data_IF_665877958076
#
_entry.id   IF_665877958076
#
_cell.length_a   1.000
_cell.length_b   1.000
_cell.length_c   1.000
_cell.angle_alpha   90.00
_cell.angle_beta   90.00
_cell.angle_gamma   90.00
#
_symmetry.space_group_name_H-M   'P 1'
#
loop_
_entity.id
_entity.type
_entity.pdbx_description
1 polymer ?
#
# COMPACT_ATOMS: atom_id res chain seq x y z
N UNK A 1 16.26 7.91 -10.86
CA UNK A 1 15.97 7.74 -9.25
C UNK A 1 14.61 8.03 -8.37
N UNK A 2 13.95 7.17 -8.26
CA UNK A 2 12.47 7.36 -7.40
C UNK A 2 13.20 7.27 -6.24
N UNK A 3 11.97 9.05 -6.14
CA UNK A 3 11.82 9.21 -4.85
C UNK A 3 11.53 8.13 -3.91
N UNK A 4 12.17 7.91 -2.86
CA UNK A 4 11.73 6.98 -1.71
C UNK A 4 10.43 7.44 -1.34
N UNK A 5 9.73 6.01 -0.75
CA UNK A 5 7.75 6.50 -0.18
C UNK A 5 8.20 6.50 1.15
N UNK A 6 7.95 7.41 1.32
CA UNK A 6 7.96 7.62 3.08
C UNK A 6 6.62 7.26 3.64
N UNK A 7 6.37 6.35 4.71
CA UNK A 7 5.16 5.77 5.53
C UNK A 7 5.14 6.56 6.37
N UNK A 8 3.88 6.95 6.81
CA UNK A 8 3.49 7.53 7.89
C UNK A 8 2.18 7.15 8.61
N UNK A 9 1.75 7.12 9.74
CA UNK A 9 0.99 7.00 10.70
C UNK A 9 0.37 8.34 11.59
N UNK A 10 -0.77 8.10 11.80
CA UNK A 10 -1.49 9.13 12.98
C UNK A 10 -2.65 8.19 13.66
N UNK A 11 -2.47 8.20 14.89
CA UNK A 11 -3.84 6.92 15.59
C UNK A 11 -5.25 8.14 15.59
N UNK A 12 -5.39 9.19 15.99
CA UNK A 12 -6.47 10.12 15.88
C UNK A 12 -6.10 11.37 15.02
N UNK A 13 -7.14 11.64 14.13
CA UNK A 13 -8.09 10.44 13.51
C UNK A 13 -7.10 9.59 13.11
N UNK A 14 -7.34 8.11 12.96
CA UNK A 14 -7.01 6.56 12.29
C UNK A 14 -6.31 7.19 10.84
N UNK A 15 -5.38 7.31 10.34
CA UNK A 15 -4.92 8.14 9.73
C UNK A 15 -3.49 7.41 9.05
N UNK A 16 -3.14 6.99 7.58
CA UNK A 16 -1.93 6.29 6.94
C UNK A 16 -1.71 7.67 5.89
N UNK A 17 -0.46 7.82 5.28
CA UNK A 17 0.17 8.65 4.44
C UNK A 17 1.33 8.27 3.70
N UNK A 18 1.10 7.92 2.66
CA UNK A 18 2.10 7.39 1.53
C UNK A 18 2.64 9.18 0.89
N UNK A 19 3.54 9.28 1.48
CA UNK A 19 4.48 10.67 0.20
C UNK A 19 5.68 9.84 -0.35
N UNK A 20 5.53 10.74 -1.16
CA UNK A 20 6.58 10.67 -2.72
C UNK A 20 6.79 12.04 -3.10
N UNK A 21 8.41 12.10 -2.67
CA UNK A 21 8.42 14.23 -3.53
C UNK A 21 7.60 14.96 -2.34
N UNK A 22 7.03 15.88 -3.40
CA UNK A 22 6.17 17.11 -2.60
C UNK A 22 4.67 16.98 -2.67
N UNK A 23 4.33 14.77 -2.88
CA UNK A 23 2.98 14.81 -2.60
C UNK A 23 2.86 13.50 -1.93
N UNK A 24 1.61 13.75 -1.45
CA UNK A 24 0.75 12.35 -0.61
C UNK A 24 -0.09 11.77 -0.67
N UNK A 25 -0.24 10.36 -0.68
CA UNK A 25 -1.62 9.59 -0.65
C UNK A 25 -1.62 9.40 0.81
N UNK A 26 -3.17 10.26 1.08
CA UNK A 26 -3.62 10.11 2.99
C UNK A 26 -5.01 8.95 2.65
N UNK A 27 -4.69 8.66 3.62
CA UNK A 27 -5.78 7.29 3.96
C UNK A 27 -6.32 7.60 5.08
N UNK A 28 -7.19 8.31 5.17
CA UNK A 28 -8.48 8.20 6.62
C UNK A 28 -9.75 7.35 7.07
N UNK A 29 -9.43 6.69 7.51
CA UNK A 29 -10.37 6.07 8.19
C UNK A 29 -11.76 6.87 8.90
N UNK A 30 -13.06 7.17 8.12
CA UNK A 30 -14.13 7.26 8.93
C UNK A 30 -14.98 6.65 9.52
N UNK A 31 -14.89 6.96 10.94
CA UNK A 31 -15.93 6.26 12.33
C UNK A 31 -17.14 6.77 11.54
N UNK A 32 -17.89 6.67 10.62
CA UNK A 32 -18.85 7.37 10.64
C UNK A 32 -20.12 5.82 11.73
N UNK A 33 -21.24 6.63 12.28
CA UNK A 33 -22.18 5.18 12.82
C UNK A 33 -23.03 4.70 11.80
N UNK A 34 -22.48 4.63 10.46
CA UNK A 34 -23.18 3.66 9.29
C UNK A 34 -22.48 2.44 9.81
N UNK A 35 -23.10 1.20 10.00
CA UNK A 35 -22.30 -0.38 9.77
C UNK A 35 -21.18 -0.79 8.55
N UNK A 36 -20.73 0.49 7.56
CA UNK A 36 -19.66 0.18 6.63
C UNK A 36 -18.87 1.31 6.55
N UNK A 37 -18.00 -0.08 7.01
CA UNK A 37 -16.57 1.36 7.07
C UNK A 37 -16.04 1.30 5.87
N UNK A 38 -15.40 3.30 5.87
CA UNK A 38 -15.19 3.97 5.00
C UNK A 38 -13.55 4.37 5.21
N UNK A 39 -13.13 4.52 3.89
CA UNK A 39 -11.93 4.96 4.29
C UNK A 39 -11.78 6.16 2.84
N UNK A 40 -12.05 7.33 3.07
CA UNK A 40 -11.25 8.34 2.35
C UNK A 40 -9.66 8.62 2.23
N UNK A 41 -9.82 8.56 0.50
CA UNK A 41 -8.34 8.48 -0.12
C UNK A 41 -7.66 10.24 -0.30
N UNK A 42 -7.21 10.91 0.13
CA UNK A 42 -6.52 11.79 -0.66
C UNK A 42 -5.61 11.93 -1.04
N UNK A 43 -5.48 12.92 -2.15
CA UNK A 43 -3.79 13.13 -3.24
C UNK A 43 -4.32 14.73 -2.84
N UNK A 44 -2.76 14.94 -2.11
CA UNK A 44 -2.29 16.31 -1.99
C UNK A 44 -1.01 16.53 -1.76
N UNK A 45 -0.78 17.75 -2.02
CA UNK A 45 0.65 18.42 -2.06
C UNK A 45 1.05 18.37 -0.26
N UNK A 46 2.04 17.91 0.19
CA UNK A 46 2.54 17.23 1.49
C UNK A 46 2.64 18.35 2.73
N UNK A 47 3.01 19.54 1.68
CA UNK A 47 2.91 20.72 2.57
C UNK A 47 1.45 20.78 3.29
N UNK A 48 0.49 20.42 2.90
CA UNK A 48 -0.90 20.62 3.21
C UNK A 48 -1.41 19.43 4.37
N UNK A 49 -0.54 18.55 4.37
CA UNK A 49 -0.50 17.40 5.32
C UNK A 49 -0.03 17.92 6.92
N UNK A 50 -0.91 17.85 7.61
CA UNK A 50 -0.33 18.06 9.10
C UNK A 50 0.80 17.10 9.77
N UNK A 51 1.72 17.27 8.78
CA UNK A 51 2.99 16.56 9.50
C UNK A 51 3.30 16.38 11.06
N UNK A 52 3.14 17.21 11.78
CA UNK A 52 3.25 17.24 13.39
C UNK A 52 2.22 16.41 13.76
N UNK A 53 1.25 16.00 13.20
CA UNK A 53 0.41 14.71 13.61
C UNK A 53 1.02 13.27 13.28
N UNK A 54 1.59 13.68 12.18
CA UNK A 54 1.88 11.95 11.77
C UNK A 54 3.11 11.60 12.41
N UNK A 55 3.61 10.22 13.00
CA UNK A 55 4.52 9.38 13.01
C UNK A 55 5.43 9.15 11.85
N UNK A 56 6.47 9.17 11.58
CA UNK A 56 7.53 8.54 10.50
C UNK A 56 7.26 6.26 11.04
N UNK A 57 6.38 6.20 10.28
CA UNK A 57 6.87 4.57 10.26
C UNK A 57 8.52 4.17 9.58
N UNK A 58 8.80 3.25 10.24
CA UNK A 58 10.49 2.56 9.60
C UNK A 58 9.93 1.07 8.80
N UNK A 59 9.07 0.72 8.27
CA UNK A 59 8.90 -0.48 6.95
C UNK A 59 10.13 -0.65 6.72
N UNK A 60 10.29 -1.73 6.05
CA UNK A 60 11.09 -1.79 4.02
C UNK A 60 10.66 -1.03 3.48
N UNK A 61 11.12 -0.78 2.81
CA UNK A 61 11.50 0.21 1.44
C UNK A 61 10.08 0.05 0.85
N UNK A 62 9.06 1.00 0.77
CA UNK A 62 8.15 1.02 -0.04
C UNK A 62 8.02 1.37 -1.38
N UNK A 63 8.52 0.13 -2.61
CA UNK A 63 8.03 0.46 -3.69
C UNK A 63 6.42 0.71 -4.53
N UNK A 64 5.63 0.65 -3.97
CA UNK A 64 4.04 1.50 -4.43
C UNK A 64 3.01 0.59 -3.42
N UNK A 65 1.69 1.25 -3.75
CA UNK A 65 0.53 0.49 -2.65
C UNK A 65 -0.61 -0.09 -4.00
N UNK A 66 -0.34 -1.14 -3.46
CA UNK A 66 -2.15 -1.84 -4.07
C UNK A 66 -3.37 -1.35 -4.23
N UNK A 67 -3.61 -0.55 -3.06
CA UNK A 67 -4.89 -0.45 -2.80
C UNK A 67 -5.30 -0.75 -1.54
N UNK A 68 -6.21 -0.89 -1.49
CA UNK A 68 -7.48 -1.31 -0.22
C UNK A 68 -8.40 -2.68 -0.71
N UNK A 69 -8.71 -3.36 0.78
CA UNK A 69 -8.88 -4.40 0.63
C UNK A 69 -9.87 -4.68 2.15
N UNK A 70 -11.09 -5.34 1.75
CA UNK A 70 -11.57 -5.47 3.18
C UNK A 70 -11.58 -6.98 3.29
N UNK A 71 -11.75 -7.49 4.84
CA UNK A 71 -11.41 -8.70 5.43
C UNK A 71 -12.39 -8.92 6.74
N UNK A 72 -13.57 -9.33 6.55
CA UNK A 72 -14.27 -8.68 7.49
C UNK A 72 -15.00 -7.46 7.77
N UNK A 73 -14.73 -7.01 9.07
CA UNK A 73 -14.87 -5.68 8.88
C UNK A 73 -13.59 -4.95 9.10
N UNK A 74 -12.37 -5.72 8.54
CA UNK A 74 -11.50 -4.86 9.38
C UNK A 74 -10.85 -4.71 7.76
N UNK A 75 -10.08 -3.34 7.60
CA UNK A 75 -9.79 -2.38 6.48
C UNK A 75 -8.01 -2.14 6.01
N UNK A 76 -7.95 -3.16 4.75
CA UNK A 76 -5.99 -3.01 4.97
C UNK A 76 -5.67 -2.60 3.93
N UNK A 77 -4.63 -1.57 3.95
CA UNK A 77 -3.69 -1.14 2.77
C UNK A 77 -2.52 -2.01 2.48
N UNK A 78 -2.55 -2.37 1.60
CA UNK A 78 -1.72 -3.61 0.81
C UNK A 78 -0.07 -2.79 -0.18
N UNK A 79 0.46 -2.80 0.84
CA UNK A 79 2.13 -1.56 -0.01
C UNK A 79 2.87 -3.02 -0.28
N UNK A 80 3.41 -2.58 -1.44
CA UNK A 80 4.92 -3.76 -1.71
C UNK A 80 5.68 -2.90 -1.11
N UNK A 81 6.81 -3.99 -0.60
CA UNK A 81 8.00 -4.16 0.12
C UNK A 81 8.96 -4.45 -0.28
N UNK A 82 8.80 -5.07 -1.44
CA UNK A 82 9.82 -5.63 -2.16
C UNK A 82 9.89 -6.38 -3.44
N UNK A 83 10.68 -5.97 -4.44
CA UNK A 83 10.59 -5.88 -5.72
C UNK A 83 11.98 -5.98 -6.76
N UNK A 84 11.95 -6.73 -7.77
CA UNK A 84 13.22 -6.96 -8.13
C UNK A 84 13.23 -6.65 -9.98
N UNK A 85 13.97 -5.92 -10.15
CA UNK A 85 13.44 -5.68 -11.69
C UNK A 85 13.82 -6.98 -12.70
N UNK A 86 12.76 -7.46 -13.78
CA UNK A 86 12.84 -8.53 -14.58
C UNK A 86 13.19 -7.82 -16.06
N UNK A 87 13.06 -6.96 -16.76
CA UNK A 87 13.09 -6.63 -17.89
C UNK A 87 13.23 -4.92 -17.84
N UNK A 88 13.94 -4.89 -18.81
CA UNK A 88 13.72 -3.03 -19.64
C UNK A 88 13.19 -3.63 -21.14
N UNK A 89 11.86 -2.49 -21.09
CA UNK A 89 10.98 -2.68 -21.93
C UNK A 89 11.00 -1.88 -22.81
N UNK A 90 11.80 -0.39 -22.51
CA UNK A 90 12.67 1.16 -23.68
C UNK A 90 13.34 1.34 -22.63
N UNK A 91 14.34 2.10 -23.42
CA UNK A 91 15.39 3.30 -22.74
C UNK A 91 14.66 3.77 -21.71
N UNK A 92 14.74 3.46 -20.38
CA UNK A 92 14.24 4.40 -19.36
C UNK A 92 12.87 3.22 -18.42
N UNK A 93 12.48 2.70 -19.41
CA UNK A 93 10.89 1.58 -19.01
C UNK A 93 11.24 0.41 -18.43
N UNK A 94 10.97 0.37 -17.45
CA UNK A 94 11.39 -1.25 -16.38
C UNK A 94 9.97 -1.64 -16.50
N UNK A 95 10.48 -3.22 -16.00
CA UNK A 95 8.98 -3.43 -15.50
C UNK A 95 10.13 -4.63 -14.06
N UNK A 96 9.22 -4.70 -13.30
CA UNK A 96 9.56 -4.72 -11.75
C UNK A 96 8.59 -6.09 -11.24
N UNK A 97 8.78 -7.28 -10.67
CA UNK A 97 8.25 -8.20 -10.64
C UNK A 97 8.30 -7.98 -8.73
N UNK A 98 7.23 -8.14 -8.45
CA UNK A 98 6.89 -8.29 -6.71
C UNK A 98 7.16 -9.39 -6.10
N UNK A 99 7.65 -9.37 -5.08
CA UNK A 99 8.48 -10.73 -4.14
C UNK A 99 7.83 -10.45 -2.67
N UNK A 100 7.63 -9.47 -2.37
CA UNK A 100 6.94 -8.67 -0.99
C UNK A 100 6.28 -7.68 -0.75
N UNK A 101 5.02 -7.99 -0.29
CA UNK A 101 4.05 -7.16 0.11
C UNK A 101 3.52 -7.06 1.86
N UNK A 102 3.36 -6.10 2.09
CA UNK A 102 2.62 -5.79 3.72
C UNK A 102 1.61 -5.35 3.57
N UNK A 103 0.70 -5.96 4.70
CA UNK A 103 -0.90 -5.00 4.80
C UNK A 103 -0.78 -4.67 6.36
N UNK A 104 -1.47 -3.03 6.05
CA UNK A 104 -1.72 -2.49 7.33
C UNK A 104 -2.93 -2.39 8.00
N UNK A 105 -3.53 -2.24 8.44
CA UNK A 105 -5.15 -2.02 8.96
C UNK A 105 -5.14 -0.31 9.27
N UNK A 106 -6.26 -0.15 8.40
CA UNK A 106 -6.56 1.44 8.50
C UNK A 106 -8.22 1.63 9.34
N UNK A 107 -8.46 0.79 9.70
CA UNK A 107 -9.92 1.10 10.88
C UNK A 107 -9.56 0.26 12.23
N UNK A 108 -8.41 -0.46 12.53
CA UNK A 108 -8.75 -1.17 13.98
C UNK A 108 -7.32 -1.12 14.19
N UNK A 109 -7.06 -1.07 15.44
CA UNK A 109 -5.97 -0.60 16.24
C UNK A 109 -4.88 -2.01 16.77
N UNK A 110 -6.23 -3.04 16.96
CA UNK A 110 -5.21 -4.51 17.50
C UNK A 110 -4.24 -5.32 15.91
N UNK A 111 -4.25 -4.88 15.40
CA UNK A 111 -3.01 -5.11 14.12
C UNK A 111 -1.67 -3.75 14.17
N UNK A 112 -1.64 -3.49 15.13
CA UNK A 112 -0.75 -2.26 14.99
C UNK A 112 0.55 -2.98 15.72
N UNK A 113 0.34 -4.40 16.78
CA UNK A 113 1.89 -4.61 17.11
C UNK A 113 2.96 -5.33 16.39
N UNK A 114 2.53 -5.52 14.46
CA UNK A 114 2.77 -5.30 13.74
C UNK A 114 4.14 -4.38 13.26
N UNK A 115 3.32 -3.02 13.25
CA UNK A 115 3.79 -1.61 13.27
C UNK A 115 5.04 -1.29 14.17
N UNK A 116 4.11 -1.61 15.13
CA UNK A 116 5.52 -1.00 16.65
C UNK A 116 6.51 -2.16 16.98
N UNK A 117 6.39 -3.44 16.72
CA UNK A 117 7.40 -4.07 17.02
C UNK A 117 7.48 -4.50 18.12
N UNK A 118 6.45 -4.45 18.71
CA UNK A 118 5.81 -5.34 19.83
C UNK A 118 5.03 -6.91 19.86
N UNK A 119 6.08 -7.42 20.14
CA UNK A 119 5.29 -8.97 19.94
C UNK A 119 5.30 -9.23 21.24
N UNK A 120 3.88 -9.04 21.88
CA UNK A 120 3.64 -9.58 23.75
C UNK A 120 2.61 -10.69 23.73
N UNK A 121 3.29 -11.63 24.48
CA UNK A 121 2.91 -12.87 24.14
C UNK A 121 2.04 -13.63 24.86
N UNK A 122 1.59 -12.25 25.75
CA UNK A 122 0.61 -13.04 26.69
C UNK A 122 -0.87 -12.87 26.35
N UNK A 123 -1.24 -12.48 25.04
CA UNK A 123 -2.57 -12.02 25.08
C UNK A 123 -3.57 -13.25 24.31
N UNK A 124 -2.99 -14.37 23.95
CA UNK A 124 -3.41 -15.22 22.86
C UNK A 124 -4.84 -16.04 23.27
N UNK A 125 -5.20 -15.77 24.05
CA UNK A 125 -6.02 -17.21 24.60
C UNK A 125 -7.63 -16.87 24.51
N UNK A 126 -7.82 -15.90 23.98
CA UNK A 126 -9.75 -15.63 23.77
C UNK A 126 -10.22 -14.97 22.42
N UNK A 127 -9.16 -14.13 21.70
CA UNK A 127 -9.19 -13.41 20.27
C UNK A 127 -8.87 -14.82 18.94
N UNK A 128 -8.40 -15.83 19.17
CA UNK A 128 -7.89 -16.55 18.35
C UNK A 128 -8.65 -16.58 17.26
N UNK A 129 -10.00 -17.03 17.44
CA UNK A 129 -10.62 -17.63 16.43
C UNK A 129 -11.24 -16.85 14.65
N UNK A 130 -11.12 -15.33 15.68
CA UNK A 130 -11.31 -14.15 14.72
C UNK A 130 -9.99 -14.32 13.63
N UNK A 131 -9.02 -13.66 14.59
CA UNK A 131 -7.83 -13.61 14.22
C UNK A 131 -7.09 -14.77 13.01
N UNK A 132 -7.34 -15.48 13.22
CA UNK A 132 -7.00 -16.78 12.27
C UNK A 132 -8.03 -16.93 10.97
N UNK A 133 -8.92 -16.37 10.76
CA UNK A 133 -9.81 -16.14 9.38
C UNK A 133 -8.99 -14.69 8.58
N UNK A 134 -8.75 -13.64 9.62
CA UNK A 134 -8.27 -12.53 8.93
C UNK A 134 -7.07 -12.70 8.35
N UNK A 135 -5.75 -13.16 9.42
CA UNK A 135 -4.96 -13.75 9.06
C UNK A 135 -4.45 -14.40 8.11
N UNK A 136 -5.64 -15.95 8.06
CA UNK A 136 -5.08 -16.10 6.82
C UNK A 136 -5.38 -15.55 5.35
N UNK A 137 -6.61 -14.66 5.40
CA UNK A 137 -6.96 -14.36 4.13
C UNK A 137 -5.74 -13.02 3.71
N UNK A 138 -5.13 -12.49 4.72
CA UNK A 138 -3.91 -11.62 4.39
C UNK A 138 -2.67 -11.96 4.15
N UNK A 139 -2.52 -13.60 4.55
CA UNK A 139 -1.56 -14.70 4.08
C UNK A 139 -1.73 -15.12 3.12
N UNK A 140 -3.06 -15.63 2.63
CA UNK A 140 -3.30 -16.42 1.18
C UNK A 140 -3.03 -14.70 0.07
N UNK A 141 -3.08 -13.78 0.02
CA UNK A 141 -3.14 -12.83 -0.64
C UNK A 141 -1.50 -12.31 -0.69
N UNK A 142 -0.96 -12.34 0.25
CA UNK A 142 0.95 -12.32 0.21
C UNK A 142 0.80 -13.45 0.07
N UNK A 143 0.76 -14.73 -0.10
CA UNK A 143 1.12 -15.90 -0.96
C UNK A 143 1.28 -16.05 -2.27
N UNK A 144 -0.03 -15.41 -2.74
CA UNK A 144 -0.79 -15.08 -4.35
C UNK A 144 0.07 -14.12 -4.66
N UNK A 145 0.02 -12.94 -3.96
CA UNK A 145 0.91 -11.26 -4.96
C UNK A 145 2.22 -11.83 -5.12
N UNK A 146 3.11 -12.71 -4.34
CA UNK A 146 4.22 -12.69 -4.10
C UNK A 146 4.70 -14.07 -4.59
N UNK A 147 3.64 -14.46 -5.57
CA UNK A 147 3.53 -15.99 -6.14
C UNK A 147 5.03 -15.92 -7.21
N UNK A 148 5.23 -14.52 -7.71
CA UNK A 148 6.08 -14.14 -8.73
C UNK A 148 5.02 -13.74 -10.19
N UNK A 149 4.21 -13.87 -9.94
CA UNK A 149 3.46 -13.63 -11.35
C UNK A 149 2.69 -12.28 -11.65
N UNK A 150 3.13 -11.07 -10.11
CA UNK A 150 2.16 -9.95 -10.44
C UNK A 150 3.94 -9.05 -10.80
N UNK A 151 3.05 -8.07 -12.02
CA UNK A 151 4.62 -7.04 -12.68
C UNK A 151 4.03 -5.84 -12.21
N UNK A 152 4.98 -4.93 -12.29
CA UNK A 152 4.35 -3.09 -12.24
C UNK A 152 5.53 -2.51 -12.88
N UNK A 153 5.42 -1.68 -13.18
CA UNK A 153 5.96 -0.61 -13.74
C UNK A 153 5.69 1.36 -13.31
N UNK A 154 7.14 2.13 -12.91
CA UNK A 154 6.51 3.36 -12.72
C UNK A 154 6.82 4.03 -13.71
N UNK A 155 6.91 3.38 -15.03
CA UNK A 155 7.52 4.37 -15.80
C UNK A 155 6.85 4.44 -17.23
N UNK A 156 6.31 2.96 -17.48
CA UNK A 156 5.29 2.93 -18.08
C UNK A 156 4.06 2.06 -17.82
N UNK A 157 2.68 1.81 -18.67
CA UNK A 157 1.81 1.23 -18.53
C UNK A 157 1.43 -0.36 -18.06
N UNK A 158 2.46 -1.16 -18.53
CA UNK A 158 2.02 -2.23 -18.66
C UNK A 158 0.85 -3.40 -19.16
N UNK A 159 -0.27 -2.87 -18.72
CA UNK A 159 -1.89 -3.47 -18.71
C UNK A 159 -1.74 -2.86 -20.36
N UNK A 160 -1.64 -1.83 -21.19
CA UNK A 160 -1.75 -1.79 -22.41
C UNK A 160 -0.15 -2.35 -23.40
N UNK A 161 -1.15 -2.48 -24.53
CA UNK A 161 -0.14 -3.39 -25.77
C UNK A 161 0.88 -2.17 -26.40
N UNK A 162 2.23 -2.65 -26.65
CA UNK A 162 2.74 -1.50 -26.99
C UNK A 162 2.77 -1.00 -28.45
N UNK A 163 2.25 -1.93 -29.28
CA UNK A 163 1.74 -1.19 -30.47
C UNK A 163 0.70 -0.11 -30.23
N UNK A 164 -0.14 -0.25 -29.39
CA UNK A 164 -1.04 0.79 -29.17
C UNK A 164 -0.50 2.10 -28.39
N UNK A 165 0.63 2.15 -28.55
CA UNK A 165 1.04 3.75 -28.02
C UNK A 165 2.06 4.39 -28.30
N UNK A 166 2.29 3.35 -29.70
CA UNK A 166 3.12 4.29 -30.41
C UNK A 166 2.13 5.50 -31.33
N UNK A 167 0.85 4.89 -31.84
CA UNK A 167 0.01 5.90 -32.33
C UNK A 167 -0.25 7.03 -31.71
N UNK A 168 -0.05 7.33 -30.60
CA UNK A 168 -0.18 8.04 -29.51
C UNK A 168 0.79 9.33 -29.63
N UNK A 169 2.13 8.97 -29.66
CA UNK A 169 3.41 9.73 -29.77
C UNK A 169 3.93 10.37 -31.34
N UNK A 170 2.66 9.69 -32.42
CA UNK A 170 2.54 10.26 -33.53
C UNK A 170 1.64 11.03 -33.66
N UNK A 171 0.72 11.16 -33.03
CA UNK A 171 -0.80 12.24 -33.07
C UNK A 171 0.41 13.53 -32.31
N UNK A 172 1.19 13.50 -31.47
CA UNK A 172 1.63 14.55 -30.74
C UNK A 172 2.73 15.42 -31.46
N UNK A 173 2.84 14.76 -32.68
CA UNK A 173 4.42 15.20 -33.48
C UNK A 173 3.73 16.33 -34.60
N UNK A 174 2.17 15.85 -34.89
CA UNK A 174 1.26 16.84 -35.88
C UNK A 174 0.66 18.32 -35.05
#
# INVERSE_FOLDING_TARGET
>A
MTDAICFYFQERPRSFALRAGDYALVFLYSDDEELVPRCIVEFCPWQDVKEDKFRQLTPPPIYGCLGLINSGEDVFLCLITGCSKTAVIRKGETANKIFAVEFYCINNSKWDNSILGGYDVDQINLEANIEIETEQLCSSLQRLLTDGTFYFSADCDLTTKLQSREDLDDLIKN
#
